data_IF_080337488888
#
_entry.id   IF_080337488888
#
_cell.length_a   1.000
_cell.length_b   1.000
_cell.length_c   1.000
_cell.angle_alpha   90.00
_cell.angle_beta   90.00
_cell.angle_gamma   90.00
#
_symmetry.space_group_name_H-M   'P 1'
#
loop_
_entity.id
_entity.type
_entity.pdbx_description
1 polymer ?
#
# COMPACT_ATOMS: atom_id res chain seq x y z
N UNK A 1 1.29 -18.46 11.57
CA UNK A 1 0.11 -17.72 11.69
C UNK A 1 0.42 -16.40 11.79
N UNK A 2 -0.19 -15.88 10.69
CA UNK A 2 -0.29 -14.48 10.13
C UNK A 2 -0.97 -13.48 11.21
N UNK A 3 -0.46 -12.27 11.51
CA UNK A 3 -0.43 -11.45 12.40
C UNK A 3 0.12 -10.14 11.63
N UNK A 4 -0.37 -9.15 12.25
CA UNK A 4 0.05 -7.51 11.91
C UNK A 4 1.22 -7.59 12.29
N UNK A 5 1.66 -7.44 13.19
CA UNK A 5 3.61 -7.28 13.88
C UNK A 5 4.17 -8.38 12.86
N UNK A 6 4.17 -9.41 12.36
CA UNK A 6 4.67 -10.22 11.40
C UNK A 6 4.79 -9.25 10.27
N UNK A 7 3.54 -8.86 9.65
CA UNK A 7 3.49 -8.22 8.54
C UNK A 7 4.64 -6.76 8.45
N UNK A 8 3.82 -6.14 9.32
CA UNK A 8 4.32 -4.94 9.87
C UNK A 8 6.74 -5.47 9.76
N UNK A 9 6.71 -6.23 10.60
CA UNK A 9 8.09 -6.46 10.88
C UNK A 9 8.67 -7.46 9.72
N UNK A 10 7.78 -7.23 8.58
CA UNK A 10 8.46 -8.10 7.26
C UNK A 10 9.14 -7.17 6.43
N UNK A 11 7.69 -6.07 6.59
CA UNK A 11 7.81 -4.92 5.45
C UNK A 11 9.14 -4.35 5.01
N UNK A 12 9.89 -4.36 3.97
CA UNK A 12 11.11 -4.19 2.99
C UNK A 12 11.37 -2.67 4.01
N UNK A 13 10.27 -1.95 3.93
CA UNK A 13 10.72 -0.45 4.03
C UNK A 13 10.93 -0.20 5.88
N UNK A 14 10.80 -1.03 6.51
CA UNK A 14 10.77 -0.98 8.16
C UNK A 14 12.22 -1.32 8.15
N UNK A 15 13.56 -1.91 7.52
CA UNK A 15 14.41 -2.24 7.70
C UNK A 15 15.63 -1.56 6.34
N UNK A 16 14.78 -0.15 6.06
CA UNK A 16 15.60 0.83 5.39
C UNK A 16 16.03 0.56 3.52
N UNK A 17 14.92 -0.76 3.58
CA UNK A 17 14.96 -1.07 2.26
C UNK A 17 13.62 -1.18 0.84
N UNK A 18 14.15 0.51 0.40
CA UNK A 18 13.32 1.07 -0.29
C UNK A 18 12.71 1.13 -1.91
N UNK A 19 13.52 -0.42 -1.90
CA UNK A 19 13.46 -0.55 -3.63
C UNK A 19 13.85 -1.92 -3.84
N UNK A 20 12.94 -2.98 -2.51
CA UNK A 20 13.22 -4.69 -2.80
C UNK A 20 13.05 -5.44 -4.43
N UNK A 21 12.59 -4.72 -5.44
CA UNK A 21 12.70 -4.98 -6.76
C UNK A 21 13.91 -4.26 -7.28
N UNK A 22 15.34 -4.99 -7.28
CA UNK A 22 16.45 -4.56 -8.05
C UNK A 22 17.49 -5.38 -8.87
N UNK A 23 17.96 -5.14 -9.76
CA UNK A 23 18.81 -5.32 -10.42
C UNK A 23 20.35 -4.99 -10.49
N UNK A 24 21.38 -5.91 -10.21
CA UNK A 24 22.58 -4.90 -9.82
C UNK A 24 22.74 -3.80 -9.22
N UNK A 25 21.72 -3.76 -8.18
CA UNK A 25 21.44 -2.36 -7.24
C UNK A 25 20.60 -1.14 -7.71
N UNK A 26 20.34 -1.64 -9.22
CA UNK A 26 19.46 -0.32 -9.57
C UNK A 26 17.93 -0.98 -9.25
N UNK A 27 16.68 -0.09 -9.39
CA UNK A 27 15.81 -0.46 -9.17
C UNK A 27 14.85 -0.49 -10.14
N UNK A 28 14.23 -1.76 -10.07
CA UNK A 28 13.58 -1.49 -11.81
C UNK A 28 11.94 -1.12 -11.83
N UNK A 29 11.84 -0.81 -11.16
CA UNK A 29 10.76 0.25 -11.05
C UNK A 29 10.38 1.37 -10.32
N UNK A 30 10.14 2.57 -10.67
CA UNK A 30 9.98 3.92 -9.92
C UNK A 30 8.93 3.47 -8.42
N UNK A 31 7.62 3.00 -8.34
CA UNK A 31 6.92 2.76 -7.76
C UNK A 31 6.96 1.24 -7.25
N UNK A 32 7.54 0.97 -6.30
CA UNK A 32 7.06 -0.49 -5.67
C UNK A 32 6.10 -0.40 -4.31
N UNK A 33 5.48 0.46 -4.32
CA UNK A 33 4.58 0.53 -2.88
C UNK A 33 3.45 -0.98 -3.00
N UNK A 34 2.98 -1.47 -4.17
CA UNK A 34 2.63 -2.92 -4.37
C UNK A 34 3.71 -4.19 -3.66
N UNK A 35 4.79 -3.95 -4.88
CA UNK A 35 5.62 -4.72 -4.58
C UNK A 35 6.23 -5.04 -2.81
N UNK A 36 6.68 -3.79 -2.87
CA UNK A 36 7.04 -4.01 -0.89
C UNK A 36 6.14 -4.72 0.10
N UNK A 37 4.63 -4.42 -0.13
CA UNK A 37 3.63 -4.92 0.77
C UNK A 37 3.56 -6.59 0.13
N UNK A 38 4.03 -7.00 -1.39
CA UNK A 38 3.83 -8.07 -1.70
C UNK A 38 4.62 -9.17 -1.29
N UNK A 39 6.16 -8.40 -0.79
CA UNK A 39 7.37 -8.91 -0.34
C UNK A 39 6.78 -9.09 1.36
N UNK A 40 6.00 -8.02 1.96
CA UNK A 40 5.85 -8.57 3.13
C UNK A 40 5.26 -9.54 3.76
N UNK A 41 4.14 -9.39 2.74
CA UNK A 41 2.80 -10.83 2.97
C UNK A 41 3.91 -11.59 3.01
N UNK A 42 4.34 -12.50 1.90
CA UNK A 42 4.97 -13.45 1.69
C UNK A 42 6.13 -13.98 2.85
N UNK A 43 6.78 -12.66 3.48
CA UNK A 43 7.68 -13.24 4.87
C UNK A 43 6.78 -13.36 5.83
N UNK A 44 5.70 -12.65 6.14
CA UNK A 44 4.99 -12.41 6.87
C UNK A 44 3.89 -14.38 6.92
N UNK A 45 4.24 -14.87 5.90
CA UNK A 45 3.65 -16.42 5.80
C UNK A 45 2.17 -16.30 5.34
N UNK A 46 2.00 -15.04 4.89
CA UNK A 46 0.33 -15.18 4.25
C UNK A 46 0.17 -16.26 2.71
N UNK A 47 -0.97 -17.02 3.23
CA UNK A 47 -0.68 -17.68 1.77
C UNK A 47 -1.45 -17.13 -0.08
N UNK A 48 0.10 -16.67 -0.35
CA UNK A 48 0.26 -16.42 -1.62
C UNK A 48 -0.60 -16.55 -2.77
N UNK A 49 -1.07 -17.83 -2.55
CA UNK A 49 -2.10 -18.60 -3.61
C UNK A 49 -3.71 -17.75 -3.52
N UNK A 50 -3.76 -17.46 -2.52
CA UNK A 50 -4.98 -16.33 -2.40
C UNK A 50 -5.00 -15.26 -3.07
N UNK A 51 -4.44 -14.74 -3.83
CA UNK A 51 -3.95 -13.39 -4.41
C UNK A 51 -3.84 -13.95 -5.64
N UNK A 52 -4.99 -14.12 -6.98
CA UNK A 52 -5.74 -14.54 -7.86
C UNK A 52 -5.56 -12.76 -8.89
N UNK A 53 -5.07 -12.66 -9.71
CA UNK A 53 -5.24 -11.94 -11.15
C UNK A 53 -4.36 -10.75 -10.86
N UNK A 54 -2.94 -10.71 -10.20
CA UNK A 54 -2.12 -9.75 -10.32
C UNK A 54 -1.01 -10.14 -10.73
N UNK A 55 -0.64 -9.22 -11.14
CA UNK A 55 0.52 -9.07 -12.43
C UNK A 55 1.81 -9.01 -11.15
N UNK A 56 2.86 -10.09 -11.61
CA UNK A 56 4.52 -9.79 -11.23
C UNK A 56 5.29 -9.23 -11.84
N UNK A 57 6.29 -8.81 -11.07
CA UNK A 57 7.58 -8.30 -11.67
C UNK A 57 8.01 -9.77 -12.88
N UNK A 58 9.05 -9.39 -14.03
CA UNK A 58 9.33 -9.98 -14.85
C UNK A 58 11.18 -10.74 -14.63
N UNK A 59 11.75 -9.69 -13.41
CA UNK A 59 12.78 -9.56 -13.50
C UNK A 59 13.17 -10.58 -12.21
N UNK A 60 12.29 -11.20 -11.28
CA UNK A 60 12.65 -12.07 -10.15
C UNK A 60 11.58 -13.23 -10.28
N UNK A 61 11.73 -13.99 -9.70
CA UNK A 61 10.69 -15.65 -9.34
C UNK A 61 9.45 -14.93 -8.58
N UNK A 62 8.05 -15.51 -8.89
CA UNK A 62 6.88 -15.09 -8.26
C UNK A 62 6.79 -15.28 -7.09
N UNK A 63 7.89 -16.37 -6.67
CA UNK A 63 8.50 -17.49 -5.14
C UNK A 63 8.99 -15.57 -4.21
N UNK A 64 8.81 -14.67 -4.77
CA UNK A 64 9.66 -13.49 -3.76
C UNK A 64 9.21 -12.74 -3.75
N UNK A 65 8.16 -12.18 -3.87
CA UNK A 65 7.77 -10.78 -4.02
C UNK A 65 6.75 -10.14 -4.86
N UNK A 66 7.30 -10.15 -5.95
CA UNK A 66 6.73 -9.36 -7.61
C UNK A 66 5.56 -8.32 -7.66
N UNK A 67 4.57 -8.25 -7.26
CA UNK A 67 3.21 -7.87 -7.41
C UNK A 67 3.37 -6.19 -7.61
N UNK A 68 3.39 -5.87 -8.53
CA UNK A 68 3.49 -4.63 -9.46
C UNK A 68 2.47 -3.37 -9.54
N UNK A 69 0.78 -4.10 -9.25
CA UNK A 69 -0.37 -2.77 -9.33
C UNK A 69 -1.05 -3.35 -7.90
N UNK A 70 -1.13 -1.63 -7.37
CA UNK A 70 -1.27 -1.42 -6.06
C UNK A 70 -3.05 -1.57 -5.96
N UNK A 71 -3.95 -1.31 -7.24
CA UNK A 71 -5.31 -1.81 -7.35
C UNK A 71 -5.42 -3.36 -7.57
N UNK A 72 -4.68 -3.84 -8.35
CA UNK A 72 -4.64 -5.21 -8.69
C UNK A 72 -4.42 -6.17 -7.21
N UNK A 73 -3.58 -5.60 -6.23
CA UNK A 73 -3.23 -6.32 -5.29
C UNK A 73 -4.24 -5.95 -4.35
N UNK A 74 -4.63 -4.60 -3.99
CA UNK A 74 -5.85 -4.20 -3.43
C UNK A 74 -7.59 -5.10 -4.20
N UNK A 75 -7.18 -5.34 -5.21
CA UNK A 75 -8.89 -6.65 -5.30
C UNK A 75 -8.25 -7.28 -5.13
N UNK A 76 -7.55 -8.07 -5.23
CA UNK A 76 -7.11 -9.61 -4.91
C UNK A 76 -7.31 -9.74 -3.16
N UNK A 77 -6.98 -8.77 -2.14
CA UNK A 77 -7.17 -8.80 -1.08
C UNK A 77 -8.42 -9.19 -0.69
N UNK A 78 -9.36 -8.34 -1.68
CA UNK A 78 -10.89 -8.38 -0.95
C UNK A 78 -11.42 -9.60 -1.78
N UNK A 79 -10.69 -10.57 -2.27
CA UNK A 79 -11.29 -11.55 -2.38
C UNK A 79 -10.59 -12.44 -1.30
N UNK A 80 -9.46 -12.71 -0.90
CA UNK A 80 -8.22 -13.47 -0.46
C UNK A 80 -9.34 -13.88 0.86
N UNK A 81 -9.20 -15.06 1.30
CA UNK A 81 -9.77 -15.70 2.49
C UNK A 81 -8.15 -15.94 3.04
N UNK A 82 -7.33 -14.81 3.70
CA UNK A 82 -6.23 -15.40 4.40
C UNK A 82 -6.63 -14.95 5.74
N UNK A 83 -6.59 -15.97 6.36
CA UNK A 83 -6.62 -16.30 8.36
C UNK A 83 -5.46 -14.89 8.53
N UNK A 84 -6.75 -13.86 9.65
CA UNK A 84 -6.38 -12.77 10.10
C UNK A 84 -6.55 -12.00 9.90
N UNK A 85 -6.25 -11.91 8.30
CA UNK A 85 -7.16 -10.74 7.19
C UNK A 85 -8.74 -10.46 7.28
N UNK A 86 -9.58 -9.32 7.96
CA UNK A 86 -10.67 -8.70 8.14
C UNK A 86 -11.12 -8.42 6.81
N UNK A 87 -12.15 -8.69 6.50
CA UNK A 87 -13.47 -7.58 5.22
C UNK A 87 -12.93 -6.58 5.14
N UNK A 88 -12.72 -5.99 3.82
CA UNK A 88 -12.30 -4.81 3.70
C UNK A 88 -13.50 -4.17 3.94
N UNK A 89 -13.32 -3.14 4.23
CA UNK A 89 -13.88 -1.57 4.65
C UNK A 89 -13.59 -0.25 3.65
N UNK A 90 -14.68 0.22 3.15
CA UNK A 90 -14.26 1.80 2.93
C UNK A 90 -14.13 2.60 4.00
N UNK A 91 -13.14 3.65 4.17
CA UNK A 91 -13.06 4.82 4.76
C UNK A 91 -12.91 5.97 4.18
N UNK A 92 -13.91 7.06 4.78
CA UNK A 92 -13.64 7.79 4.40
C UNK A 92 -12.66 8.84 4.00
N UNK A 93 -12.24 9.83 3.45
CA UNK A 93 -10.37 10.41 3.04
C UNK A 93 -10.59 11.33 3.96
N UNK A 94 -11.84 12.27 4.61
CA UNK A 94 -11.53 13.29 4.91
C UNK A 94 -10.96 13.12 6.52
N UNK A 95 -11.37 12.05 7.39
CA UNK A 95 -10.71 11.56 8.37
C UNK A 95 -10.06 10.78 9.12
N UNK A 96 -9.59 9.34 7.90
CA UNK A 96 -9.57 8.24 7.42
C UNK A 96 -8.16 7.85 9.16
N UNK A 97 -7.33 8.45 9.20
CA UNK A 97 -6.59 8.41 10.45
C UNK A 97 -7.20 8.52 11.71
N UNK A 98 -7.90 9.25 11.91
CA UNK A 98 -8.98 9.42 13.32
C UNK A 98 -10.13 8.20 13.43
N UNK A 99 -10.24 7.96 11.95
CA UNK A 99 -11.53 6.37 11.36
C UNK A 99 -11.02 5.08 11.88
N UNK A 100 -8.85 5.17 11.48
CA UNK A 100 -8.44 4.18 11.65
C UNK A 100 -7.69 4.26 12.94
N UNK A 101 -7.62 5.05 13.63
CA UNK A 101 -7.10 5.04 15.19
C UNK A 101 -6.77 4.02 15.74
N UNK A 102 -6.05 3.55 16.34
CA UNK A 102 -5.74 2.22 17.09
C UNK A 102 -5.85 1.11 16.36
N UNK A 103 -6.44 0.79 14.87
CA UNK A 103 -6.52 0.12 13.79
C UNK A 103 -5.39 -0.13 13.14
N UNK A 104 -5.02 -1.36 12.87
CA UNK A 104 -3.96 -2.16 11.99
C UNK A 104 -4.31 -3.12 11.01
N UNK A 105 -3.49 -2.70 9.98
CA UNK A 105 -4.13 -3.57 9.41
C UNK A 105 -3.24 -3.13 7.54
N UNK A 106 -3.94 -3.33 6.24
CA UNK A 106 -3.48 -3.14 4.93
C UNK A 106 -4.11 -1.74 5.05
N UNK A 107 -3.73 -0.76 3.85
CA UNK A 107 -4.67 0.83 3.65
C UNK A 107 -4.14 0.60 2.39
N UNK A 108 -5.20 0.58 1.08
CA UNK A 108 -5.73 1.01 -0.14
C UNK A 108 -5.57 2.69 -0.37
N UNK A 109 -4.89 3.22 -1.22
CA UNK A 109 -6.03 4.62 -1.60
C UNK A 109 -6.20 4.68 -2.94
N UNK A 110 -7.27 4.80 -3.42
CA UNK A 110 -6.97 4.72 -5.07
C UNK A 110 -7.73 6.38 -5.62
N UNK A 111 -6.88 6.60 -6.88
CA UNK A 111 -6.89 7.52 -7.55
C UNK A 111 -5.96 8.97 -6.67
N UNK A 112 -4.99 8.70 -5.65
CA UNK A 112 -4.94 9.57 -4.82
C UNK A 112 -3.85 10.63 -5.59
N UNK A 113 -2.98 10.24 -6.28
CA UNK A 113 -2.52 11.48 -6.63
C UNK A 113 -1.98 11.23 -8.27
N UNK A 114 -1.59 12.63 -8.64
CA UNK A 114 -1.38 13.12 -10.14
C UNK A 114 -0.55 12.56 -10.78
N UNK A 115 -0.33 11.75 -11.54
CA UNK A 115 0.71 11.64 -12.38
C UNK A 115 2.01 12.69 -13.27
N UNK A 116 2.66 13.01 -13.40
CA UNK A 116 3.49 14.33 -14.39
C UNK A 116 2.59 14.74 -15.38
N UNK A 117 1.66 14.33 -16.01
CA UNK A 117 1.03 14.82 -17.07
C UNK A 117 -0.53 14.90 -16.49
N UNK A 118 -1.10 14.56 -15.30
CA UNK A 118 -2.32 14.25 -15.26
C UNK A 118 -2.97 15.85 -14.66
N UNK A 119 -4.31 16.13 -14.59
CA UNK A 119 -4.63 17.04 -13.89
C UNK A 119 -5.36 16.89 -12.37
N UNK A 120 -5.68 17.47 -11.08
CA UNK A 120 -5.93 17.45 -10.10
C UNK A 120 -7.41 16.31 -10.56
N UNK A 121 -7.97 16.54 -11.17
CA UNK A 121 -9.34 16.13 -11.58
C UNK A 121 -9.07 15.27 -12.05
N UNK A 122 -8.21 14.44 -12.86
CA UNK A 122 -7.73 13.67 -13.74
C UNK A 122 -6.58 12.25 -13.19
N UNK A 123 -6.38 12.68 -11.84
CA UNK A 123 -5.40 11.67 -11.49
C UNK A 123 -5.56 9.85 -10.98
N UNK A 124 -4.82 9.88 -11.27
CA UNK A 124 -4.83 7.72 -11.54
C UNK A 124 -3.45 7.08 -10.47
N UNK A 125 -3.09 8.27 -9.98
CA UNK A 125 -1.62 7.31 -9.03
C UNK A 125 -2.74 6.62 -7.72
N UNK A 126 -2.60 5.38 -7.85
CA UNK A 126 -2.66 4.22 -6.08
C UNK A 126 -1.83 4.30 -5.67
N UNK A 127 -2.06 4.43 -4.14
CA UNK A 127 -0.98 3.52 -3.12
C UNK A 127 -1.88 2.50 -2.63
N UNK A 128 -0.77 1.31 -1.96
CA UNK A 128 -1.08 0.70 -0.84
C UNK A 128 0.15 0.56 0.03
N UNK A 129 -0.24 0.25 1.60
CA UNK A 129 0.96 0.08 2.51
C UNK A 129 0.30 -0.19 3.87
N UNK A 130 0.89 -0.35 4.77
CA UNK A 130 0.58 -0.97 5.99
C UNK A 130 0.17 0.34 6.90
N UNK A 131 -0.67 0.46 7.89
CA UNK A 131 -1.31 1.45 8.63
C UNK A 131 -1.19 0.75 10.33
N UNK A 132 -0.21 1.43 11.01
CA UNK A 132 -0.33 0.46 12.28
C UNK A 132 -1.14 1.27 13.56
N UNK A 133 -2.41 2.15 13.18
CA UNK A 133 -3.26 2.82 14.33
C UNK A 133 -2.43 4.55 14.00
N UNK A 134 -1.26 4.76 13.58
CA UNK A 134 -0.61 5.75 13.82
C UNK A 134 0.01 6.33 12.61
N UNK A 135 0.48 5.86 11.58
CA UNK A 135 1.49 5.88 10.67
C UNK A 135 1.42 4.67 9.91
N UNK A 136 1.63 4.85 7.89
CA UNK A 136 2.28 4.43 7.36
C UNK A 136 3.95 3.47 6.99
N UNK A 137 3.96 2.48 6.77
CA UNK A 137 5.58 2.31 6.69
C UNK A 137 6.55 3.09 5.68
N UNK A 138 6.04 3.68 4.44
CA UNK A 138 6.89 4.39 3.78
C UNK A 138 6.79 5.84 4.21
N UNK A 139 7.98 6.41 5.37
CA UNK A 139 7.63 7.46 5.69
C UNK A 139 8.08 8.71 4.30
N UNK A 140 8.33 8.37 3.54
CA UNK A 140 8.14 9.28 2.21
C UNK A 140 6.66 9.02 1.66
N UNK A 141 6.37 7.69 1.43
CA UNK A 141 4.88 7.98 1.15
C UNK A 141 3.93 8.54 2.09
N UNK A 142 4.35 8.71 3.75
CA UNK A 142 3.63 9.52 4.29
C UNK A 142 3.87 10.77 4.39
N UNK A 143 4.78 11.32 4.40
CA UNK A 143 5.10 12.50 3.94
C UNK A 143 4.67 13.49 2.54
N UNK A 144 4.68 12.46 1.44
CA UNK A 144 4.31 12.37 0.57
C UNK A 144 2.83 12.66 0.22
N UNK A 145 2.10 11.86 1.01
CA UNK A 145 0.80 11.96 1.48
C UNK A 145 0.29 13.10 2.39
N UNK A 146 1.10 13.45 3.17
CA UNK A 146 0.88 14.53 4.02
C UNK A 146 1.53 16.30 3.08
N UNK A 147 2.19 15.68 2.17
CA UNK A 147 3.20 17.25 1.61
C UNK A 147 2.07 17.11 -0.08
N UNK A 148 1.33 16.18 -0.34
CA UNK A 148 0.09 16.19 -1.71
C UNK A 148 -0.98 17.23 -0.91
N UNK A 149 -0.21 17.88 -0.01
CA UNK A 149 -1.30 18.99 0.94
C UNK A 149 -0.35 20.29 1.12
N UNK A 150 0.84 20.38 0.29
CA UNK A 150 1.70 21.78 0.79
C UNK A 150 2.41 22.95 -0.21
N UNK A 151 1.72 22.09 -1.43
CA UNK A 151 2.99 23.84 -2.27
C UNK A 151 1.43 23.78 -3.59
N UNK A 152 0.44 24.65 -3.31
CA UNK A 152 0.42 26.06 -3.28
C UNK A 152 -0.75 26.77 -1.89
N UNK A 153 -0.13 27.54 -1.07
CA UNK A 153 -0.58 28.57 -0.72
C UNK A 153 -2.34 28.62 -0.35
N UNK A 154 -2.90 27.57 -0.02
CA UNK A 154 -4.28 27.82 0.15
C UNK A 154 -4.91 26.69 1.06
N UNK A 155 -5.32 26.45 2.17
CA UNK A 155 -5.99 25.19 3.39
C UNK A 155 -6.23 23.80 2.42
N UNK A 156 -5.86 22.95 3.12
CA UNK A 156 -6.13 21.55 2.84
C UNK A 156 -7.72 21.26 2.20
N UNK A 157 -6.76 20.27 1.62
CA UNK A 157 -7.81 19.10 0.91
C UNK A 157 -8.36 17.54 0.96
N UNK A 158 -7.97 16.96 1.78
CA UNK A 158 -7.88 15.60 2.14
C UNK A 158 -8.49 14.40 1.80
N UNK A 159 -9.81 15.40 0.96
CA UNK A 159 -11.31 15.09 1.00
C UNK A 159 -10.90 14.29 -0.36
N UNK A 160 -10.14 14.54 -1.17
CA UNK A 160 -9.83 14.27 -2.42
C UNK A 160 -9.71 12.68 -3.03
N UNK A 161 -9.05 11.64 -2.36
CA UNK A 161 -9.34 10.27 -2.77
C UNK A 161 -10.14 9.84 -2.83
N UNK A 162 -10.02 9.32 -4.01
CA UNK A 162 -11.95 8.92 -4.16
C UNK A 162 -12.32 7.74 -3.51
N UNK A 163 -11.62 6.75 -3.08
CA UNK A 163 -11.71 6.01 -2.14
C UNK A 163 -10.68 5.42 -1.47
N UNK A 164 -10.93 5.39 0.13
CA UNK A 164 -9.70 4.81 0.88
C UNK A 164 -10.49 3.16 0.87
N UNK A 165 -9.57 1.82 1.07
CA UNK A 165 -9.74 1.07 1.60
C UNK A 165 -9.24 0.64 2.25
N UNK A 166 -9.79 -0.82 3.51
CA UNK A 166 -8.90 -0.98 4.94
C UNK A 166 -9.15 -2.44 4.74
N UNK A 167 -8.03 -3.16 5.45
CA UNK A 167 -8.06 -4.46 5.80
C UNK A 167 -7.69 -4.88 7.09
N UNK A 168 -8.53 -5.04 8.36
CA UNK A 168 -7.54 -5.23 9.47
C UNK A 168 -7.08 -6.06 9.43
N UNK A 169 -5.66 -6.32 10.41
CA UNK A 169 -5.02 -7.64 10.48
C UNK A 169 -5.29 -7.77 12.03
N UNK A 170 -5.21 -9.03 12.52
CA UNK A 170 -5.61 -9.18 14.04
C UNK A 170 -3.92 -9.54 14.12
#
# INVERSE_FOLDING_TARGET
>A
MFTFDKLWNSHPQIFGDAAPCRTKGAKNFSDQCAISLGVALRRAGADMSQLKSVRHCWQHPKSEGHILAAEELANALTRARIPGLQPMKTVKSEDFEDALKGQQGVIFFKDFWRRANETTAGRSGDHIDLWNGRRLTDWMSYVRIQMGFSIEGTFSDFHDSKDIWFWRVI
#
